data_IF_685724445609
#
_entry.id   IF_685724445609
#
_cell.length_a   1.000
_cell.length_b   1.000
_cell.length_c   1.000
_cell.angle_alpha   90.00
_cell.angle_beta   90.00
_cell.angle_gamma   90.00
#
_symmetry.space_group_name_H-M   'P 1'
#
loop_
_entity.id
_entity.type
_entity.pdbx_description
1 polymer ?
#
# COMPACT_ATOMS: atom_id res chain seq x y z
N UNK A 1 17.02 13.31 -16.84
CA UNK A 1 16.42 13.72 -15.35
C UNK A 1 17.17 12.61 -14.29
N UNK A 2 17.29 13.99 -13.48
CA UNK A 2 18.15 13.50 -12.10
C UNK A 2 17.25 12.54 -11.17
N UNK A 3 18.20 11.60 -10.70
CA UNK A 3 17.60 10.23 -10.45
C UNK A 3 17.46 10.86 -8.98
N UNK A 4 16.47 10.27 -8.64
CA UNK A 4 15.90 10.88 -7.17
C UNK A 4 15.22 10.02 -6.70
N UNK A 5 14.47 9.65 -5.35
CA UNK A 5 13.67 8.74 -4.45
C UNK A 5 12.43 8.94 -5.49
N UNK A 6 12.11 10.33 -5.58
CA UNK A 6 10.36 10.20 -6.24
C UNK A 6 10.52 9.83 -7.68
N UNK A 7 11.64 9.77 -8.79
CA UNK A 7 11.71 9.43 -9.82
C UNK A 7 11.33 7.55 -9.75
N UNK A 8 12.60 7.31 -9.13
CA UNK A 8 12.43 5.79 -8.61
C UNK A 8 10.64 5.11 -8.40
N UNK A 9 10.03 6.12 -6.96
CA UNK A 9 9.08 5.40 -7.11
C UNK A 9 7.91 5.54 -8.04
N UNK A 10 7.86 6.93 -8.98
CA UNK A 10 6.84 7.09 -10.26
C UNK A 10 7.18 6.08 -10.95
N UNK A 11 8.49 5.94 -11.35
CA UNK A 11 8.64 4.67 -12.40
C UNK A 11 8.33 3.14 -11.98
N UNK A 12 8.87 2.69 -10.82
CA UNK A 12 8.53 1.46 -10.08
C UNK A 12 6.73 1.16 -10.39
N UNK A 13 6.07 2.38 -9.63
CA UNK A 13 5.01 2.19 -9.56
C UNK A 13 3.74 1.83 -11.13
N UNK A 14 4.67 2.59 -12.06
CA UNK A 14 4.61 2.41 -13.13
C UNK A 14 4.80 0.83 -13.90
N UNK A 15 6.04 0.69 -13.79
CA UNK A 15 6.46 -0.66 -14.15
C UNK A 15 5.11 -1.61 -13.48
N UNK A 16 4.66 -1.52 -11.95
CA UNK A 16 3.49 -2.41 -11.46
C UNK A 16 2.50 -2.61 -12.01
N UNK A 17 1.97 -1.29 -12.89
CA UNK A 17 0.69 -0.93 -13.59
C UNK A 17 1.01 -1.95 -14.55
N UNK A 18 1.76 -1.55 -15.31
CA UNK A 18 2.09 -2.60 -16.66
C UNK A 18 2.31 -3.93 -16.47
N UNK A 19 3.13 -4.44 -15.77
CA UNK A 19 3.58 -5.95 -15.62
C UNK A 19 3.47 -6.42 -14.32
N UNK A 20 2.94 -5.52 -13.52
CA UNK A 20 2.44 -6.60 -11.42
C UNK A 20 3.83 -6.36 -11.17
N UNK A 21 3.53 -7.17 -10.06
CA UNK A 21 4.68 -7.01 -9.35
C UNK A 21 5.86 -8.12 -9.27
N UNK A 22 5.66 -9.32 -9.97
CA UNK A 22 6.11 -10.11 -10.35
C UNK A 22 7.62 -9.66 -11.55
N UNK A 23 7.28 -8.93 -12.28
CA UNK A 23 8.43 -7.82 -13.01
C UNK A 23 9.00 -6.84 -12.70
N UNK A 24 8.56 -6.57 -11.20
CA UNK A 24 9.28 -5.33 -10.80
C UNK A 24 10.87 -5.55 -10.00
N UNK A 25 11.43 -5.68 -10.71
CA UNK A 25 13.05 -6.10 -10.38
C UNK A 25 14.17 -4.22 -10.58
N UNK A 26 15.23 -4.64 -10.12
CA UNK A 26 15.97 -3.20 -9.70
C UNK A 26 16.78 -3.47 -11.15
N UNK A 27 17.34 -4.48 -12.35
CA UNK A 27 17.57 -4.23 -13.15
C UNK A 27 16.65 -3.63 -14.09
N UNK A 28 15.40 -4.20 -14.04
CA UNK A 28 14.27 -3.88 -15.06
C UNK A 28 13.99 -1.70 -15.00
N UNK A 29 14.35 -1.95 -13.41
CA UNK A 29 13.93 -0.39 -12.50
C UNK A 29 14.93 0.73 -13.26
N UNK A 30 16.11 -0.08 -13.22
CA UNK A 30 17.19 0.72 -13.97
C UNK A 30 17.06 1.30 -15.37
N UNK A 31 17.20 0.13 -15.87
CA UNK A 31 16.53 -0.02 -17.88
C UNK A 31 15.64 1.08 -17.82
N UNK A 32 14.07 0.71 -17.01
CA UNK A 32 13.07 1.92 -17.52
C UNK A 32 13.86 3.55 -16.72
N UNK A 33 14.36 3.66 -15.82
CA UNK A 33 15.55 4.96 -15.64
C UNK A 33 16.14 5.45 -16.41
N UNK A 34 17.00 4.37 -17.03
CA UNK A 34 18.07 4.54 -18.15
C UNK A 34 19.30 4.68 -17.51
N UNK A 35 19.08 4.42 -16.29
CA UNK A 35 20.60 4.31 -15.76
C UNK A 35 20.95 3.25 -15.31
N UNK A 36 22.45 3.06 -14.75
CA UNK A 36 23.21 1.88 -14.44
C UNK A 36 22.27 1.49 -13.55
N UNK A 37 22.67 0.13 -12.64
CA UNK A 37 21.84 -0.70 -11.88
C UNK A 37 22.53 0.21 -9.98
N UNK A 38 23.86 0.13 -10.20
CA UNK A 38 24.87 0.84 -9.33
C UNK A 38 24.20 2.12 -8.81
N UNK A 39 23.61 2.83 -9.53
CA UNK A 39 23.02 4.13 -9.31
C UNK A 39 21.61 4.02 -8.76
N UNK A 40 21.04 2.81 -8.95
CA UNK A 40 19.51 3.25 -7.90
C UNK A 40 20.51 2.83 -6.13
N UNK A 41 21.05 2.36 -5.97
CA UNK A 41 21.39 1.77 -4.45
C UNK A 41 22.12 2.95 -3.65
N UNK A 42 22.51 4.07 -4.28
CA UNK A 42 22.81 5.74 -3.78
C UNK A 42 21.13 6.12 -3.57
N UNK A 43 20.13 5.46 -3.84
CA UNK A 43 18.62 6.01 -3.36
C UNK A 43 17.62 5.01 -2.36
N UNK A 44 18.01 3.80 -2.90
CA UNK A 44 17.37 2.71 -2.49
C UNK A 44 18.45 1.46 -2.36
N UNK A 45 18.64 0.93 -1.34
CA UNK A 45 19.90 -0.18 -0.66
C UNK A 45 19.44 -1.34 -1.49
N UNK A 46 18.28 -2.18 -1.50
CA UNK A 46 18.04 -2.79 -1.75
C UNK A 46 16.37 -3.17 -2.15
N UNK A 47 15.66 -4.55 -2.56
CA UNK A 47 14.62 -4.72 -3.47
C UNK A 47 13.11 -4.47 -2.14
N UNK A 48 14.03 -4.37 -0.45
CA UNK A 48 12.99 -4.46 0.27
C UNK A 48 12.42 -2.92 0.61
N UNK A 49 13.83 -2.01 0.47
CA UNK A 49 13.72 -0.62 0.69
C UNK A 49 12.99 0.10 -0.29
N UNK A 50 12.86 -0.64 -1.74
CA UNK A 50 11.77 -0.48 -2.87
C UNK A 50 10.32 -0.39 -2.67
N UNK A 51 10.35 -1.83 -1.77
CA UNK A 51 9.11 -2.02 -1.44
C UNK A 51 7.91 -0.62 -0.08
N UNK A 52 9.04 -0.64 0.84
CA UNK A 52 8.55 0.32 1.97
C UNK A 52 8.69 1.64 1.32
N UNK A 53 9.43 2.25 -0.07
CA UNK A 53 9.58 3.53 -0.46
C UNK A 53 7.88 3.94 -1.39
N UNK A 54 7.60 2.57 -1.97
CA UNK A 54 6.58 2.67 -3.11
C UNK A 54 5.15 2.53 -1.64
N UNK A 55 4.90 1.42 -0.83
CA UNK A 55 3.97 1.81 0.54
C UNK A 55 3.91 3.20 0.84
N UNK A 56 5.44 3.59 1.35
CA UNK A 56 4.95 4.97 2.02
C UNK A 56 4.28 5.92 0.78
N UNK A 57 4.91 5.88 -0.17
CA UNK A 57 4.11 6.52 -1.45
C UNK A 57 2.94 6.74 -1.75
N UNK A 58 2.67 5.32 -1.31
CA UNK A 58 1.11 5.37 -1.17
C UNK A 58 -0.15 5.53 -0.11
N UNK A 59 0.91 5.62 0.89
CA UNK A 59 0.30 6.34 2.22
C UNK A 59 0.30 7.65 2.50
N UNK A 60 1.38 7.98 2.05
CA UNK A 60 1.47 9.58 1.28
C UNK A 60 0.21 10.13 0.87
N UNK A 61 -0.52 9.64 -0.05
CA UNK A 61 -2.05 9.60 -0.53
C UNK A 61 -2.89 9.70 0.10
N UNK A 62 -2.71 8.57 0.97
CA UNK A 62 -3.83 8.29 2.13
C UNK A 62 -4.09 9.64 2.90
N UNK A 63 -2.93 9.56 3.58
CA UNK A 63 -2.70 10.90 4.59
C UNK A 63 -3.00 12.30 3.90
N UNK A 64 -2.77 12.30 2.75
CA UNK A 64 -3.40 14.13 1.81
C UNK A 64 -4.90 13.64 1.89
N UNK A 65 -5.63 12.75 1.74
CA UNK A 65 -6.72 12.71 1.85
C UNK A 65 -7.46 12.81 3.27
N UNK A 66 -7.13 11.76 3.63
CA UNK A 66 -7.85 11.50 5.35
C UNK A 66 -6.12 11.60 6.24
N UNK A 67 -6.55 12.93 6.67
CA UNK A 67 -5.37 13.54 8.04
C UNK A 67 -5.76 12.68 9.01
N UNK A 68 -4.28 12.92 9.91
CA UNK A 68 -4.51 12.06 11.14
C UNK A 68 -6.03 12.17 12.03
N UNK A 69 -6.67 13.44 12.27
CA UNK A 69 -8.03 13.27 12.67
C UNK A 69 -9.13 13.19 11.78
N UNK A 70 -8.97 12.40 10.73
CA UNK A 70 -10.14 11.51 9.86
C UNK A 70 -10.95 10.75 10.72
N UNK A 71 -11.95 10.11 10.27
CA UNK A 71 -12.61 9.05 10.72
C UNK A 71 -11.96 8.22 10.35
N UNK A 72 -11.66 6.66 11.06
CA UNK A 72 -10.84 5.61 10.86
C UNK A 72 -11.33 4.62 9.33
N UNK A 73 -12.83 4.87 9.84
CA UNK A 73 -13.73 3.91 8.81
C UNK A 73 -13.47 4.31 7.15
N UNK A 74 -13.02 6.01 7.38
CA UNK A 74 -13.36 6.55 6.14
C UNK A 74 -11.68 6.27 5.97
N UNK A 75 -10.89 6.56 6.43
CA UNK A 75 -9.17 6.45 6.06
C UNK A 75 -8.95 4.68 5.65
N UNK A 76 -9.42 3.59 6.56
CA UNK A 76 -9.42 2.76 5.56
C UNK A 76 -10.24 2.39 4.21
N UNK A 77 -11.50 2.82 4.24
CA UNK A 77 -11.91 2.84 2.59
C UNK A 77 -11.15 3.62 1.57
N UNK A 78 -10.24 4.19 2.20
CA UNK A 78 -9.55 5.45 1.55
C UNK A 78 -8.26 4.60 1.16
N UNK A 79 -7.76 4.35 1.51
CA UNK A 79 -6.53 2.99 1.59
C UNK A 79 -6.67 1.98 0.66
N UNK A 80 -8.25 1.50 0.85
CA UNK A 80 -8.53 0.30 0.24
C UNK A 80 -8.54 0.97 -1.73
N UNK A 81 -8.95 1.87 -1.47
CA UNK A 81 -9.67 2.97 -3.02
C UNK A 81 -8.27 3.19 -3.94
N UNK A 82 -7.18 3.60 -2.93
CA UNK A 82 -5.48 4.02 -3.71
C UNK A 82 -4.95 2.32 -4.03
N UNK A 83 -5.13 1.76 -3.08
CA UNK A 83 -4.47 -0.04 -3.43
C UNK A 83 -5.03 -0.26 -4.38
N UNK A 84 -6.43 -0.61 -4.72
CA UNK A 84 -7.22 -0.56 -5.86
C UNK A 84 -6.82 0.07 -7.21
N UNK A 85 -6.44 1.05 -7.36
CA UNK A 85 -5.80 1.93 -8.41
C UNK A 85 -4.49 1.74 -9.04
N UNK A 86 -3.82 0.86 -7.88
CA UNK A 86 -2.48 -0.23 -8.60
C UNK A 86 -2.72 -1.53 -8.39
N UNK A 87 -2.22 -1.78 -9.76
CA UNK A 87 -2.34 -3.52 -10.00
C UNK A 87 -1.03 -3.69 -8.92
N UNK A 88 -1.32 -5.23 -8.11
CA UNK A 88 -0.73 -5.66 -7.37
C UNK A 88 -0.44 -4.62 -6.06
N UNK A 89 -1.15 -3.70 -5.83
CA UNK A 89 -1.29 -2.49 -4.67
C UNK A 89 -1.28 -3.11 -3.36
N UNK A 90 -2.07 -4.38 -3.02
CA UNK A 90 -2.27 -4.63 -1.68
C UNK A 90 -0.64 -5.20 -1.13
N UNK A 91 -0.21 -6.31 -1.98
CA UNK A 91 1.21 -7.13 -2.12
C UNK A 91 2.22 -5.97 -2.30
N UNK A 92 1.81 -5.18 -2.70
CA UNK A 92 3.16 -4.14 -2.32
C UNK A 92 3.19 -3.35 -1.02
N UNK A 93 2.03 -3.41 -0.45
CA UNK A 93 1.44 -2.54 0.81
C UNK A 93 1.73 -3.43 1.76
N UNK A 94 1.49 -4.38 1.52
CA UNK A 94 1.59 -6.03 2.51
C UNK A 94 3.43 -6.00 2.59
N UNK A 95 4.10 -5.95 1.50
CA UNK A 95 5.62 -6.20 1.42
C UNK A 95 6.12 -4.99 2.62
N UNK A 96 5.82 -3.52 2.16
CA UNK A 96 6.34 -2.76 3.05
C UNK A 96 5.64 -2.40 4.25
N UNK A 97 4.78 -3.03 4.69
CA UNK A 97 3.80 -3.09 5.58
C UNK A 97 4.32 -3.81 6.99
N UNK A 98 5.34 -5.50 6.28
CA UNK A 98 5.86 -6.29 6.94
C UNK A 98 7.33 -6.04 7.74
N UNK A 99 7.53 -5.02 6.97
CA UNK A 99 9.06 -4.50 6.92
C UNK A 99 9.14 -3.35 8.21
N UNK A 100 8.14 -2.15 7.76
CA UNK A 100 8.38 -0.91 8.55
C UNK A 100 6.85 -0.58 8.45
N UNK A 101 6.34 -1.00 9.70
CA UNK A 101 4.55 -0.98 9.57
C UNK A 101 4.66 0.57 10.08
N UNK A 102 5.20 1.14 10.94
CA UNK A 102 5.12 2.87 11.44
C UNK A 102 5.06 3.25 10.37
N UNK A 103 5.98 3.15 9.27
CA UNK A 103 6.30 4.25 8.12
C UNK A 103 5.31 4.12 7.04
N UNK A 104 4.55 3.35 7.03
CA UNK A 104 3.02 2.94 5.95
C UNK A 104 1.88 2.53 6.33
N UNK A 105 1.85 2.68 7.47
CA UNK A 105 0.28 2.91 8.01
C UNK A 105 -0.08 4.30 8.44
N UNK A 106 -1.57 4.81 7.65
CA UNK A 106 -1.90 6.03 7.69
C UNK A 106 -1.98 6.18 9.23
N UNK A 107 -1.89 7.63 9.00
CA UNK A 107 -1.49 8.60 10.49
C UNK A 107 -3.43 8.06 11.62
N UNK A 108 -4.36 8.22 11.15
CA UNK A 108 -5.34 8.37 11.75
C UNK A 108 -5.27 6.83 11.94
N UNK A 109 -5.10 5.86 11.12
CA UNK A 109 -5.09 3.97 11.65
C UNK A 109 -3.66 3.33 12.20
N UNK A 110 -2.98 4.44 12.59
CA UNK A 110 -1.95 4.29 13.72
C UNK A 110 -1.88 3.77 14.86
N UNK A 111 -1.04 2.98 15.55
CA UNK A 111 -0.87 2.35 17.01
C UNK A 111 -1.40 3.93 17.88
N UNK A 112 -0.32 4.78 17.83
CA UNK A 112 -0.65 5.49 18.69
C UNK A 112 -2.21 6.10 18.79
N UNK A 113 -2.85 6.42 17.02
CA UNK A 113 -4.24 7.17 17.13
C UNK A 113 -5.92 5.82 17.51
N UNK A 114 -5.50 4.37 17.34
CA UNK A 114 -6.22 3.49 17.99
C UNK A 114 -5.88 2.02 18.83
N UNK A 115 -4.41 2.50 19.17
CA UNK A 115 -4.30 1.40 19.52
C UNK A 115 -3.56 0.35 18.63
N UNK A 116 -2.45 -0.23 19.47
CA UNK A 116 -1.77 -1.35 18.53
C UNK A 116 -2.57 -2.38 18.34
N UNK A 117 -3.51 -3.33 18.56
CA UNK A 117 -4.39 -4.57 18.07
C UNK A 117 -5.29 -3.92 17.30
N UNK A 118 -6.05 -2.49 17.00
CA UNK A 118 -7.18 -2.53 16.86
C UNK A 118 -6.29 -1.81 15.00
N UNK A 119 -5.38 -1.58 15.09
CA UNK A 119 -4.27 -0.47 14.14
C UNK A 119 -3.85 -1.99 13.26
N UNK A 120 -3.58 -2.82 14.00
CA UNK A 120 -3.07 -4.31 13.22
C UNK A 120 -4.28 -4.59 12.59
N UNK A 121 -5.18 -4.68 13.22
CA UNK A 121 -6.42 -5.44 12.71
C UNK A 121 -7.19 -5.21 11.89
N UNK A 122 -7.29 -3.63 11.10
CA UNK A 122 -7.72 -2.89 10.83
C UNK A 122 -7.09 -3.02 9.35
N UNK A 123 -5.18 -3.01 9.53
CA UNK A 123 -4.58 -2.93 8.34
C UNK A 123 -4.22 -4.31 7.76
N UNK A 124 -4.25 -5.36 8.62
CA UNK A 124 -4.34 -7.14 8.25
C UNK A 124 -5.51 -7.33 7.12
N UNK A 125 -6.78 -6.75 7.78
CA UNK A 125 -7.55 -6.63 7.21
C UNK A 125 -7.68 -6.27 5.81
N UNK A 126 -7.35 -5.11 5.79
CA UNK A 126 -7.60 -4.18 4.21
C UNK A 126 -6.45 -4.88 3.28
N UNK A 127 -5.44 -4.83 3.78
CA UNK A 127 -4.49 -5.63 2.98
C UNK A 127 -4.70 -7.27 2.45
N UNK A 128 -5.49 -7.63 3.33
CA UNK A 128 -5.70 -9.23 3.23
C UNK A 128 -7.08 -9.01 2.07
N UNK A 129 -8.07 -8.09 2.53
CA UNK A 129 -9.17 -8.11 1.45
C UNK A 129 -9.18 -6.91 0.24
N UNK A 130 -8.32 -6.92 -0.05
CA UNK A 130 -7.94 -5.88 -0.64
C UNK A 130 -7.18 -6.95 -2.00
N UNK A 131 -6.05 -7.90 -1.68
CA UNK A 131 -5.01 -8.49 -2.45
C UNK A 131 -6.58 -9.52 -3.03
N UNK A 132 -7.64 -9.85 -2.34
CA UNK A 132 -8.47 -11.18 -2.38
C UNK A 132 -9.22 -10.67 -4.09
N UNK A 133 -9.44 -9.22 -3.52
CA UNK A 133 -10.40 -8.55 -4.45
C UNK A 133 -9.56 -8.47 -5.59
N UNK A 134 -8.38 -8.25 -5.50
CA UNK A 134 -7.42 -7.93 -6.90
C UNK A 134 -7.44 -9.24 -7.31
N UNK A 135 -6.91 -9.89 -6.49
CA UNK A 135 -6.81 -11.70 -7.45
C UNK A 135 -7.94 -12.30 -7.83
N UNK A 136 -8.87 -11.97 -6.88
CA UNK A 136 -10.41 -12.46 -7.36
C UNK A 136 -10.63 -12.07 -9.39
N UNK A 137 -10.31 -10.30 -9.05
CA UNK A 137 -10.37 -9.87 -10.34
C UNK A 137 -9.38 -10.36 -11.65
N UNK A 138 -8.37 -10.87 -11.10
CA UNK A 138 -7.27 -11.02 -12.57
C UNK A 138 -8.03 -12.60 -12.53
N UNK A 139 -8.85 -13.11 -11.85
CA UNK A 139 -9.01 -14.36 -12.15
C UNK A 139 -10.91 -14.58 -13.11
N UNK A 140 -11.23 -13.13 -13.44
CA UNK A 140 -12.50 -12.72 -13.90
C UNK A 140 -13.51 -13.27 -13.01
N UNK A 141 -13.47 -13.56 -11.86
CA UNK A 141 -14.37 -13.76 -10.75
C UNK A 141 -14.70 -12.61 -9.89
N UNK A 142 -16.14 -12.15 -10.78
CA UNK A 142 -16.97 -10.67 -9.68
C UNK A 142 -17.32 -11.00 -8.55
N UNK A 143 -17.35 -9.80 -7.45
CA UNK A 143 -17.55 -9.98 -6.05
C UNK A 143 -17.60 -8.21 -5.92
N UNK A 144 -19.74 -8.42 -6.68
CA UNK A 144 -20.52 -7.44 -6.40
C UNK A 144 -20.06 -6.90 -4.98
N UNK A 145 -20.22 -7.13 -3.22
CA UNK A 145 -20.36 -6.86 -2.38
C UNK A 145 -18.83 -7.07 -1.65
N UNK A 146 -18.05 -6.91 -2.32
CA UNK A 146 -16.35 -6.84 -1.57
C UNK A 146 -16.42 -5.23 -1.00
N UNK A 147 -16.54 -4.31 -1.76
CA UNK A 147 -16.93 -3.26 -1.02
C UNK A 147 -17.59 -3.07 0.25
N UNK A 148 -18.87 -3.29 0.06
CA UNK A 148 -19.83 -3.27 1.44
C UNK A 148 -19.30 -4.12 2.73
N UNK A 149 -18.86 -5.45 2.08
CA UNK A 149 -18.43 -6.25 3.35
C UNK A 149 -17.37 -5.98 3.80
N UNK A 150 -16.08 -5.40 2.95
CA UNK A 150 -15.02 -4.69 3.66
C UNK A 150 -15.25 -3.86 4.69
N UNK A 151 -16.18 -2.69 4.07
CA UNK A 151 -16.83 -1.40 5.27
C UNK A 151 -17.27 -1.72 6.41
N UNK A 152 -18.43 -3.21 6.31
CA UNK A 152 -18.61 -3.41 7.60
C UNK A 152 -17.99 -4.55 8.48
N UNK A 153 -17.32 -5.04 7.91
CA UNK A 153 -15.98 -5.77 9.06
C UNK A 153 -14.90 -4.87 9.28
N UNK A 154 -14.03 -3.41 9.03
CA UNK A 154 -13.39 -2.58 9.39
C UNK A 154 -14.30 -1.68 9.95
N UNK A 155 -15.24 -1.55 10.36
CA UNK A 155 -16.19 -1.47 11.35
C UNK A 155 -16.47 -2.00 12.84
N UNK A 156 -16.63 -2.50 12.43
CA UNK A 156 -16.48 -3.59 13.45
C UNK A 156 -15.05 -4.21 14.17
N UNK A 157 -14.44 -4.02 13.61
CA UNK A 157 -12.91 -4.13 14.11
C UNK A 157 -12.36 -2.75 15.02
N UNK A 158 -13.06 -1.73 14.38
CA UNK A 158 -12.87 -0.25 14.60
C UNK A 158 -13.75 0.02 16.07
N UNK A 159 -14.57 -0.66 16.33
CA UNK A 159 -15.64 -0.58 17.40
C UNK A 159 -14.84 -1.59 18.65
N UNK A 160 -13.97 -2.17 18.70
CA UNK A 160 -13.64 -3.26 19.63
C UNK A 160 -12.86 -2.33 20.70
N UNK A 161 -13.00 -1.29 21.34
CA UNK A 161 -12.22 -0.88 22.20
C UNK A 161 -13.20 0.52 22.92
N UNK A 162 -14.64 -0.11 23.33
CA UNK A 162 -15.17 0.51 23.73
C UNK A 162 -15.92 -0.65 25.31
N UNK A 163 -15.19 -0.95 25.33
CA UNK A 163 -15.29 -1.87 26.94
C UNK A 163 -14.35 -2.36 27.81
#
# INVERSE_FOLDING_TARGET
MALTAGSITTTALDILSRYGLGDLSMRRLARELEVQPSALYWHVKDKQELFVLIATRMNAEVDARCPSTSDPLVTAMTLRDILLTYRDGAEIMLLGYSIAPAAVTPSALSAEALGKTVSRGVMAHTLGAVAIEQNRKLFGIEDADAGENFANIAARLLKTESD
#
